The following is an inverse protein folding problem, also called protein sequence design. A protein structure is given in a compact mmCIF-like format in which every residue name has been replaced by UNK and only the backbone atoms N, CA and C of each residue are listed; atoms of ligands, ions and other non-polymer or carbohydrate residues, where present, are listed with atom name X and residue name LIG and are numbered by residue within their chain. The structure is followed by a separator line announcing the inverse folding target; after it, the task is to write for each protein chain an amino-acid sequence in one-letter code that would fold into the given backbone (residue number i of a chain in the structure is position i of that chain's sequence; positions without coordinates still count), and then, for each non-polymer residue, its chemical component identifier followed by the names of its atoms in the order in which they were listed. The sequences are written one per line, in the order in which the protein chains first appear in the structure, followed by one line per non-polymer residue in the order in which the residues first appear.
data_IF_880872723584
#
_entry.id   IF_880872723584
#
_cell.length_a   1.000
_cell.length_b   1.000
_cell.length_c   1.000
_cell.angle_alpha   90.00
_cell.angle_beta   90.00
_cell.angle_gamma   90.00
#
_symmetry.space_group_name_H-M   'P 1'
#
loop_
_entity.id
_entity.type
_entity.pdbx_description
1 polymer ?
#
# COMPACT_ATOMS: atom_id res chain seq x y z
N UNK A 1 -21.01 -6.56 -20.96
CA UNK A 1 -22.14 -6.55 -19.89
C UNK A 1 -23.20 -7.40 -20.84
N UNK A 2 -23.46 -8.56 -20.88
CA UNK A 2 -24.80 -8.87 -21.40
C UNK A 2 -26.04 -9.07 -20.33
N UNK A 3 -27.10 -7.91 -20.52
CA UNK A 3 -28.01 -8.64 -19.60
C UNK A 3 -28.47 -7.64 -18.26
N UNK A 4 -27.87 -6.58 -18.01
CA UNK A 4 -28.36 -5.58 -17.25
C UNK A 4 -28.40 -3.95 -18.05
N UNK A 5 -29.91 -3.61 -17.32
CA UNK A 5 -30.08 -2.30 -17.95
C UNK A 5 -28.84 -1.27 -17.25
N UNK A 6 -28.41 0.18 -18.03
CA UNK A 6 -27.50 0.55 -17.92
C UNK A 6 -27.96 1.56 -16.59
N UNK A 7 -29.14 2.21 -16.39
CA UNK A 7 -29.63 2.59 -14.87
C UNK A 7 -29.95 2.22 -14.01
N UNK A 8 -29.75 0.77 -13.90
CA UNK A 8 -29.25 -0.83 -12.57
C UNK A 8 -28.02 -0.65 -12.13
N UNK A 9 -27.02 -0.28 -13.38
CA UNK A 9 -25.43 -0.50 -12.85
C UNK A 9 -24.88 0.60 -11.98
N UNK A 10 -23.87 0.53 -10.80
CA UNK A 10 -23.75 1.58 -10.10
C UNK A 10 -21.96 0.99 -10.57
N UNK A 11 -21.24 1.97 -10.79
CA UNK A 11 -20.06 1.33 -10.80
C UNK A 11 -19.02 2.32 -10.06
N UNK A 12 -18.20 1.72 -9.12
CA UNK A 12 -16.91 2.68 -8.81
C UNK A 12 -15.43 1.81 -9.09
N UNK A 13 -14.91 2.55 -9.97
CA UNK A 13 -13.79 2.11 -10.05
C UNK A 13 -13.69 0.61 -10.73
N UNK A 14 -13.08 -0.10 -10.15
CA UNK A 14 -13.03 -1.60 -10.27
C UNK A 14 -14.14 -2.33 -9.90
N UNK A 15 -15.19 -1.91 -9.14
CA UNK A 15 -15.93 -2.35 -8.46
C UNK A 15 -17.56 -2.26 -9.18
N UNK A 16 -18.38 -3.04 -9.17
CA UNK A 16 -19.44 -2.57 -9.81
C UNK A 16 -20.80 -3.65 -9.53
N UNK A 17 -22.25 -3.09 -9.34
CA UNK A 17 -22.97 -3.83 -9.09
C UNK A 17 -24.69 -3.41 -10.13
N UNK A 18 -25.40 -4.53 -9.57
CA UNK A 18 -26.48 -4.35 -10.22
C UNK A 18 -27.31 -4.68 -9.04
N UNK A 19 -29.31 -4.61 -9.03
CA UNK A 19 -29.75 -5.40 -8.76
C UNK A 19 -29.74 -6.82 -8.38
N UNK A 20 -28.71 -7.38 -9.30
CA UNK A 20 -28.92 -8.85 -9.31
C UNK A 20 -27.32 -9.43 -9.55
N UNK A 21 -26.31 -8.67 -9.46
CA UNK A 21 -25.08 -9.20 -9.38
C UNK A 21 -24.11 -7.89 -9.28
N UNK A 22 -23.14 -8.70 -8.16
CA UNK A 22 -21.51 -8.06 -8.28
C UNK A 22 -20.32 -8.15 -9.44
N UNK A 23 -19.75 -7.26 -9.52
CA UNK A 23 -18.59 -6.91 -10.82
C UNK A 23 -17.25 -7.03 -9.99
N UNK A 24 -16.29 -7.58 -10.54
CA UNK A 24 -14.94 -6.66 -10.76
C UNK A 24 -14.13 -6.71 -11.99
N UNK A 25 -14.24 -5.42 -12.27
CA UNK A 25 -13.19 -5.19 -13.76
C UNK A 25 -14.59 -5.89 -14.81
N UNK A 26 -15.89 -5.65 -14.57
CA UNK A 26 -16.67 -5.80 -15.76
C UNK A 26 -16.81 -7.51 -15.49
N UNK A 27 -15.85 -8.39 -14.40
CA UNK A 27 -15.98 -9.75 -14.53
C UNK A 27 -17.00 -9.84 -13.43
N UNK A 28 -18.11 -10.97 -13.49
CA UNK A 28 -18.86 -11.25 -12.47
C UNK A 28 -18.51 -12.24 -11.13
N UNK A 29 -18.96 -11.42 -10.14
CA UNK A 29 -18.38 -12.45 -9.17
C UNK A 29 -19.03 -13.01 -8.37
N UNK A 30 -19.04 -14.27 -8.46
CA UNK A 30 -19.85 -15.39 -8.01
C UNK A 30 -20.26 -15.43 -6.66
N UNK A 31 -21.15 -15.84 -6.10
CA UNK A 31 -21.79 -16.01 -5.12
C UNK A 31 -21.92 -14.71 -3.99
N UNK A 32 -21.59 -13.65 -4.70
CA UNK A 32 -21.45 -12.05 -3.91
C UNK A 32 -23.48 -11.72 -4.04
N UNK A 33 -23.56 -10.97 -2.40
CA UNK A 33 -24.75 -11.05 -2.74
C UNK A 33 -25.05 -9.26 -3.18
N UNK A 34 -25.87 -9.28 -4.23
CA UNK A 34 -25.62 -7.83 -4.58
C UNK A 34 -26.77 -6.75 -3.74
N UNK A 35 -27.71 -7.31 -2.55
CA UNK A 35 -28.40 -6.84 -1.26
C UNK A 35 -27.89 -5.99 -0.68
N UNK A 36 -26.31 -6.59 -0.15
CA UNK A 36 -25.78 -6.58 0.84
C UNK A 36 -24.42 -5.69 0.62
N UNK A 37 -24.20 -6.17 -0.75
CA UNK A 37 -22.62 -5.41 -1.19
C UNK A 37 -22.11 -4.36 -1.30
N UNK A 38 -20.89 -4.10 -0.29
CA UNK A 38 -20.53 -2.55 -0.32
C UNK A 38 -19.00 -2.72 -0.86
N UNK A 39 -18.49 -1.37 -1.45
CA UNK A 39 -17.51 -1.20 -1.79
C UNK A 39 -16.58 -0.20 -0.37
N UNK A 40 -15.59 -0.76 0.38
CA UNK A 40 -14.75 -0.06 1.37
C UNK A 40 -13.88 0.53 0.89
N UNK A 41 -12.81 0.38 -0.11
CA UNK A 41 -12.06 1.11 -0.46
C UNK A 41 -11.31 1.02 -2.08
N UNK A 42 -10.32 1.16 -2.70
CA UNK A 42 -10.01 0.91 -3.96
C UNK A 42 -9.36 -0.64 -4.03
N UNK A 43 -9.06 -1.34 -2.91
CA UNK A 43 -8.35 -3.00 -2.74
C UNK A 43 -9.29 -3.81 -2.86
N UNK A 44 -11.11 -3.44 -1.82
CA UNK A 44 -11.27 -4.09 -0.98
C UNK A 44 -13.29 -3.85 -0.90
N UNK A 45 -13.89 -4.96 -1.27
CA UNK A 45 -15.17 -4.32 -1.03
C UNK A 45 -15.72 -5.88 -0.42
N UNK A 46 -16.53 -5.93 0.07
CA UNK A 46 -17.67 -6.62 1.29
C UNK A 46 -18.86 -6.60 1.04
N UNK A 47 -19.26 -8.13 1.40
CA UNK A 47 -20.92 -8.52 1.33
C UNK A 47 -20.86 -9.12 2.48
N UNK A 48 -22.29 -10.09 2.88
CA UNK A 48 -22.41 -10.42 4.28
C UNK A 48 -21.84 -11.69 4.84
N UNK A 49 -21.66 -12.25 3.16
CA UNK A 49 -20.54 -13.48 3.00
C UNK A 49 -19.38 -13.47 3.34
N UNK A 50 -18.57 -12.17 2.45
CA UNK A 50 -17.37 -12.42 2.42
C UNK A 50 -16.76 -11.04 2.42
N UNK A 51 -15.45 -11.36 2.45
CA UNK A 51 -14.63 -9.93 1.90
C UNK A 51 -13.80 -10.64 0.41
N UNK A 52 -13.45 -9.47 -0.70
CA UNK A 52 -13.11 -9.34 -1.81
C UNK A 52 -12.90 -8.02 -2.04
N UNK A 53 -11.27 -9.05 -2.68
CA UNK A 53 -9.78 -8.03 -3.44
C UNK A 53 -10.46 -8.31 -5.00
N UNK A 54 -9.45 -7.45 -5.49
CA UNK A 54 -9.27 -7.26 -7.27
C UNK A 54 -8.54 -8.95 -7.36
N UNK A 55 -8.08 -9.86 -6.46
CA UNK A 55 -7.40 -11.17 -6.41
C UNK A 55 -8.51 -12.21 -6.15
N UNK A 56 -9.90 -11.89 -6.34
CA UNK A 56 -10.94 -12.38 -5.81
C UNK A 56 -11.38 -12.44 -3.91
N UNK A 57 -12.01 -13.85 -3.70
CA UNK A 57 -12.25 -13.33 -2.04
C UNK A 57 -11.47 -14.32 -1.00
N UNK A 58 -11.26 -13.40 0.10
CA UNK A 58 -10.52 -13.64 1.01
C UNK A 58 -10.58 -14.86 1.74
N UNK A 59 -9.94 -15.92 2.01
CA UNK A 59 -10.65 -17.00 3.04
C UNK A 59 -11.08 -16.35 4.45
N UNK A 60 -11.40 -17.32 5.52
CA UNK A 60 -11.42 -17.18 6.97
C UNK A 60 -11.26 -15.52 7.60
N UNK A 61 -12.06 -14.65 6.76
CA UNK A 61 -12.24 -13.48 7.42
C UNK A 61 -13.40 -13.16 8.16
N UNK A 62 -13.11 -13.02 9.32
CA UNK A 62 -13.89 -12.48 10.35
C UNK A 62 -14.68 -11.04 9.71
N UNK A 63 -15.74 -11.07 9.26
CA UNK A 63 -16.65 -10.17 9.28
C UNK A 63 -17.58 -8.90 9.59
N UNK A 64 -17.62 -9.22 11.03
CA UNK A 64 -18.09 -8.66 11.80
C UNK A 64 -17.05 -7.26 12.02
N UNK A 65 -15.95 -7.61 12.28
CA UNK A 65 -14.50 -6.93 12.59
C UNK A 65 -13.32 -6.16 11.72
N UNK A 66 -14.07 -6.70 10.72
CA UNK A 66 -12.83 -6.26 9.16
C UNK A 66 -13.53 -4.83 8.95
N UNK A 67 -12.12 -4.14 8.80
CA UNK A 67 -11.69 -2.99 8.53
C UNK A 67 -10.12 -2.45 7.67
N UNK A 68 -10.69 -1.62 6.54
CA UNK A 68 -9.70 -1.01 5.78
C UNK A 68 -9.03 0.04 6.84
N UNK A 69 -7.27 -0.05 6.23
CA UNK A 69 -6.53 0.85 6.97
C UNK A 69 -6.02 1.97 6.18
N UNK A 70 -6.58 2.02 4.80
CA UNK A 70 -5.90 3.07 4.51
C UNK A 70 -7.03 3.18 2.97
N UNK A 71 -6.21 3.94 2.17
CA UNK A 71 -7.51 4.22 1.26
C UNK A 71 -7.56 3.36 -0.05
N UNK A 72 -6.62 2.24 -0.17
CA UNK A 72 -6.26 1.06 -0.69
C UNK A 72 -6.12 0.82 -2.21
N UNK A 73 -5.43 2.06 -2.63
CA UNK A 73 -4.57 1.98 -3.36
C UNK A 73 -2.99 2.49 -3.68
N UNK A 74 -2.15 2.18 -4.60
CA UNK A 74 -0.65 2.82 -4.47
C UNK A 74 -0.40 4.27 -5.57
N UNK A 75 0.24 4.71 -5.53
CA UNK A 75 0.51 6.11 -6.66
C UNK A 75 0.54 5.91 -8.17
N UNK A 76 0.61 4.62 -8.34
CA UNK A 76 -0.39 4.36 -9.99
C UNK A 76 -1.53 4.45 -10.05
N UNK A 77 -2.38 4.21 -8.63
CA UNK A 77 -4.17 3.86 -8.64
C UNK A 77 -4.35 2.62 -8.97
N UNK A 78 -3.41 2.05 -8.86
CA UNK A 78 -3.57 0.41 -8.87
C UNK A 78 -3.87 -0.52 -6.78
N UNK A 79 -4.81 -1.27 -7.33
CA UNK A 79 -5.51 -1.67 -5.70
C UNK A 79 -4.37 -1.75 -4.78
N UNK A 80 -4.23 -1.51 -3.86
CA UNK A 80 -3.14 -1.97 -3.01
C UNK A 80 -3.30 -1.74 -1.27
N UNK A 81 -3.39 -2.10 -0.55
CA UNK A 81 -3.65 -1.28 0.90
C UNK A 81 -3.58 -2.89 2.22
N UNK A 82 -3.69 -1.92 3.58
CA UNK A 82 -3.64 -2.84 4.26
C UNK A 82 -5.33 -3.10 5.05
N UNK A 83 -5.76 -3.79 5.46
CA UNK A 83 -6.94 -4.19 6.30
C UNK A 83 -6.87 -4.90 7.60
N UNK A 84 -7.58 -5.26 8.50
CA UNK A 84 -7.49 -6.07 9.86
C UNK A 84 -9.13 -6.42 10.02
N UNK A 85 -8.96 -7.46 10.89
CA UNK A 85 -10.12 -8.01 11.06
C UNK A 85 -9.36 -8.31 12.85
N UNK A 86 -10.67 -8.82 14.30
CA UNK A 86 -10.30 -9.52 15.43
C UNK A 86 -9.37 -10.02 15.34
N UNK A 87 -8.69 -10.74 14.51
CA UNK A 87 -7.32 -12.30 14.35
C UNK A 87 -6.58 -11.95 13.42
N UNK A 88 -6.66 -10.82 12.63
CA UNK A 88 -5.39 -11.05 11.62
C UNK A 88 -5.11 -9.71 10.93
N UNK A 89 -4.17 -9.33 10.55
CA UNK A 89 -4.16 -8.09 9.52
C UNK A 89 -3.75 -9.02 8.48
N UNK A 90 -3.96 -7.92 6.99
CA UNK A 90 -4.26 -8.38 5.64
C UNK A 90 -3.61 -7.15 4.47
N UNK A 91 -2.73 -7.63 3.99
CA UNK A 91 -1.84 -6.67 2.71
C UNK A 91 -2.31 -7.18 1.94
N UNK A 92 -2.88 -6.33 0.72
CA UNK A 92 -3.14 -6.91 -0.67
C UNK A 92 -2.43 -5.88 -1.94
N UNK A 93 -1.51 -6.47 -2.32
CA UNK A 93 -0.35 -5.43 -3.21
C UNK A 93 -1.06 -5.55 -5.12
N UNK A 94 -1.94 -5.73 -4.91
CA UNK A 94 -2.44 -5.36 -6.59
C UNK A 94 -2.23 -6.09 -7.62
N UNK A 95 -1.51 -7.54 -7.18
CA UNK A 95 -1.14 -8.35 -7.85
C UNK A 95 -0.90 -9.85 -8.12
N UNK A 96 -1.78 -9.95 -6.92
CA UNK A 96 -2.03 -11.32 -6.30
C UNK A 96 -2.66 -11.31 -4.94
N UNK A 97 -2.47 -12.81 -4.97
CA UNK A 97 -3.22 -13.12 -3.09
C UNK A 97 -3.23 -11.87 -2.04
N UNK A 98 -4.13 -11.77 -1.64
CA UNK A 98 -3.88 -11.02 0.05
C UNK A 98 -2.85 -11.76 0.56
N UNK A 99 -2.01 -11.01 1.44
CA UNK A 99 -1.22 -12.17 2.58
C UNK A 99 -1.53 -11.46 3.86
N UNK A 100 -1.50 -12.65 4.61
CA UNK A 100 -1.80 -12.25 6.32
C UNK A 100 -0.49 -11.68 6.91
N UNK A 101 -0.26 -11.11 7.58
CA UNK A 101 1.08 -10.31 8.24
C UNK A 101 0.76 -11.21 9.29
N UNK A 102 1.90 -12.31 9.02
CA UNK A 102 2.22 -13.36 10.42
C UNK A 102 2.54 -12.56 11.61
N UNK A 103 2.09 -12.85 12.93
CA UNK A 103 2.86 -11.99 13.66
C UNK A 103 2.59 -10.55 14.33
N UNK A 104 1.86 -9.99 13.69
CA UNK A 104 1.25 -9.01 13.63
C UNK A 104 0.60 -8.63 14.85
N UNK A 105 0.61 -7.47 15.52
CA UNK A 105 -0.59 -7.25 16.81
C UNK A 105 -1.24 -6.29 16.35
N UNK A 106 -2.21 -7.34 16.07
CA UNK A 106 -4.03 -6.94 15.34
C UNK A 106 -4.17 -5.39 16.23
N UNK A 107 -4.11 -5.32 17.79
CA UNK A 107 -5.02 -4.09 18.46
C UNK A 107 -4.00 -3.06 18.29
N UNK A 108 -3.09 -3.02 18.00
CA UNK A 108 -2.13 -2.06 18.07
C UNK A 108 -1.92 -1.48 16.27
N UNK A 109 -2.29 -2.57 15.17
CA UNK A 109 -1.66 -2.40 14.28
C UNK A 109 -2.54 -1.32 13.51
N UNK A 110 -1.76 -0.75 12.79
CA UNK A 110 -2.02 1.24 12.39
C UNK A 110 -1.56 0.68 10.59
N UNK A 111 -1.92 1.32 9.62
CA UNK A 111 -1.08 1.81 8.63
C UNK A 111 -1.05 3.55 9.03
N UNK A 112 0.24 3.85 7.87
CA UNK A 112 0.76 5.31 7.91
C UNK A 112 0.21 6.14 6.82
N UNK A 113 -0.74 5.74 6.97
CA UNK A 113 -1.51 7.03 5.81
C UNK A 113 -1.89 6.07 4.35
N UNK A 114 -1.99 6.98 2.98
CA UNK A 114 -1.37 6.36 2.05
C UNK A 114 0.09 6.29 1.79
N UNK A 115 0.51 5.92 2.41
CA UNK A 115 2.30 5.26 1.97
C UNK A 115 1.98 3.63 2.38
N UNK A 116 3.51 3.15 2.21
CA UNK A 116 3.72 1.73 1.98
C UNK A 116 4.00 1.20 3.61
N UNK A 117 3.81 1.83 4.26
CA UNK A 117 4.44 1.56 5.81
C UNK A 117 3.07 1.35 6.20
N UNK A 118 3.28 0.21 7.62
CA UNK A 118 2.30 0.35 8.78
C UNK A 118 3.64 -0.28 9.48
N UNK A 119 2.65 -0.34 10.77
CA UNK A 119 3.18 -0.30 12.74
C UNK A 119 2.75 -0.90 13.55
N UNK A 120 3.09 -2.23 14.19
CA UNK A 120 2.10 -1.94 15.51
C UNK A 120 2.95 -1.05 16.59
N UNK A 121 2.61 -1.93 17.71
CA UNK A 121 3.42 -1.20 19.29
C UNK A 121 4.86 -2.11 19.27
N UNK A 122 5.38 -3.05 18.19
CA UNK A 122 6.54 -3.67 18.86
C UNK A 122 7.29 -3.68 17.18
N UNK A 123 6.59 -3.37 16.24
CA UNK A 123 7.07 -3.73 14.52
C UNK A 123 7.04 -2.83 13.56
N UNK A 124 7.88 -2.40 12.45
CA UNK A 124 7.45 -1.71 11.62
C UNK A 124 7.13 -2.78 10.31
N UNK A 125 6.80 -2.49 9.43
CA UNK A 125 6.38 -2.93 8.68
C UNK A 125 6.27 -2.35 6.65
N UNK A 126 7.21 -2.77 6.08
CA UNK A 126 6.48 -2.09 4.35
C UNK A 126 6.23 -3.04 3.34
N UNK A 127 5.74 -3.00 2.97
CA UNK A 127 4.96 -3.46 1.54
C UNK A 127 4.50 -4.52 2.08
N UNK A 128 4.24 -5.16 2.87
CA UNK A 128 3.79 -6.42 3.91
C UNK A 128 4.01 -7.20 4.12
N UNK A 129 5.22 -6.87 4.57
CA UNK A 129 6.60 -7.33 5.43
C UNK A 129 6.97 -6.32 6.27
N UNK A 130 7.55 -7.24 7.71
CA UNK A 130 7.88 -6.80 8.51
C UNK A 130 9.73 -6.22 8.19
N UNK A 131 10.11 -5.47 8.60
CA UNK A 131 11.05 -4.57 8.28
C UNK A 131 11.55 -5.13 9.42
N UNK A 132 13.05 -5.97 9.20
CA UNK A 132 13.58 -6.30 9.89
C UNK A 132 14.78 -5.79 10.41
N UNK A 133 15.27 -5.60 11.94
CA UNK A 133 15.90 -4.92 12.35
C UNK A 133 15.50 -3.66 12.73
N UNK A 134 14.46 -2.85 12.49
CA UNK A 134 14.48 -1.76 12.73
C UNK A 134 13.80 -1.26 14.13
N UNK A 135 14.72 -0.19 14.63
CA UNK A 135 14.96 0.60 15.89
C UNK A 135 13.54 0.95 15.80
N UNK A 136 12.27 0.75 16.28
CA UNK A 136 10.79 1.35 16.40
C UNK A 136 11.40 2.90 17.11
N UNK A 137 11.98 2.62 18.11
CA UNK A 137 11.90 4.04 19.17
C UNK A 137 12.58 5.19 18.40
N UNK A 138 13.69 5.17 17.65
CA UNK A 138 14.19 5.84 16.29
C UNK A 138 13.72 6.02 15.21
N UNK A 139 12.38 4.96 14.71
CA UNK A 139 12.41 4.77 13.40
C UNK A 139 11.45 5.68 13.19
N UNK A 140 11.77 6.71 12.20
CA UNK A 140 10.79 8.04 11.19
C UNK A 140 10.85 7.38 9.28
N UNK A 141 9.43 8.21 9.13
CA UNK A 141 9.21 8.07 7.69
C UNK A 141 9.60 9.06 7.04
N UNK A 142 10.49 8.87 5.82
CA UNK A 142 10.87 10.53 5.18
C UNK A 142 10.10 10.37 3.95
N UNK A 143 9.45 9.37 3.45
CA UNK A 143 9.00 9.52 2.28
C UNK A 143 7.90 8.29 2.08
N UNK A 144 7.35 8.36 0.90
CA UNK A 144 6.46 7.18 0.66
C UNK A 144 7.36 5.73 0.49
N UNK A 145 8.18 6.04 0.39
CA UNK A 145 9.35 4.88 -0.24
C UNK A 145 10.62 4.35 1.19
N UNK A 146 10.58 5.61 1.16
CA UNK A 146 12.34 5.94 2.55
C UNK A 146 11.80 5.76 4.13
N UNK A 147 12.63 5.27 4.74
CA UNK A 147 12.26 5.26 6.04
C UNK A 147 13.48 5.44 6.64
N UNK A 148 13.81 5.25 7.81
CA UNK A 148 15.66 5.52 8.50
C UNK A 148 15.16 4.93 9.89
N UNK A 149 15.90 4.71 10.77
CA UNK A 149 16.01 4.16 11.68
C UNK A 149 17.53 5.43 12.54
N UNK A 150 17.68 5.11 13.94
CA UNK A 150 19.31 5.99 14.10
C UNK A 150 20.29 5.57 13.61
N UNK A 151 20.32 3.76 12.69
CA UNK A 151 21.51 3.20 12.57
C UNK A 151 21.55 2.51 10.80
N UNK A 152 19.99 2.75 10.29
CA UNK A 152 19.55 2.17 8.90
C UNK A 152 19.29 3.33 8.33
N UNK A 153 18.99 3.16 6.82
CA UNK A 153 18.01 3.44 5.70
C UNK A 153 17.57 2.44 5.16
N UNK A 154 16.38 2.41 4.88
CA UNK A 154 15.59 1.82 4.49
C UNK A 154 14.74 2.15 2.99
N UNK A 155 14.31 1.63 1.86
CA UNK A 155 13.74 1.77 0.77
C UNK A 155 12.59 0.79 0.76
N UNK A 156 11.73 0.80 1.39
CA UNK A 156 10.67 -0.11 1.47
C UNK A 156 11.03 -0.98 2.81
N UNK A 157 10.96 -2.35 2.01
CA UNK A 157 11.74 -3.52 2.95
C UNK A 157 13.06 -3.88 2.92
N UNK A 158 13.84 -3.14 2.14
CA UNK A 158 14.94 -2.85 2.17
C UNK A 158 16.45 -1.92 2.98
N UNK A 159 16.64 -2.99 3.30
CA UNK A 159 18.26 -1.96 3.88
C UNK A 159 19.09 -1.15 2.88
N UNK A 160 19.19 0.11 2.92
CA UNK A 160 20.17 0.23 2.22
C UNK A 160 21.54 0.40 2.96
N UNK A 161 22.18 -0.66 2.15
CA UNK A 161 23.56 -0.44 3.12
C UNK A 161 24.64 0.57 2.58
N UNK A 162 25.53 0.88 3.64
CA UNK A 162 26.03 2.07 3.68
C UNK A 162 25.36 3.89 3.37
N UNK A 163 24.33 3.56 3.47
CA UNK A 163 23.81 4.76 3.41
C UNK A 163 23.95 5.86 5.41
N UNK A 164 24.34 6.78 4.60
CA UNK A 164 25.13 7.99 6.39
C UNK A 164 23.10 8.39 6.74
N UNK A 165 22.86 7.65 7.45
CA UNK A 165 21.91 7.93 8.33
C UNK A 165 21.43 9.22 8.85
N UNK A 166 22.47 10.47 8.87
CA UNK A 166 22.26 11.59 9.93
C UNK A 166 22.45 12.58 9.02
N UNK A 167 22.89 11.98 7.39
CA UNK A 167 22.84 12.85 6.01
C UNK A 167 21.60 12.49 4.82
N UNK A 168 21.01 11.55 5.31
CA UNK A 168 20.15 10.96 4.32
C UNK A 168 19.11 12.10 4.04
N UNK A 169 18.84 12.44 2.88
CA UNK A 169 17.98 13.08 2.61
C UNK A 169 17.08 12.84 0.90
N UNK A 170 15.72 12.79 1.40
CA UNK A 170 14.85 12.35 -0.34
C UNK A 170 14.43 13.84 -1.10
N UNK A 171 14.35 13.16 -2.31
CA UNK A 171 13.98 14.49 -3.07
C UNK A 171 12.48 14.50 -3.12
N UNK A 172 11.82 13.65 -2.89
CA UNK A 172 10.05 13.62 -2.44
C UNK A 172 9.71 13.45 -0.77
N UNK A 173 9.66 14.66 -0.40
CA UNK A 173 9.28 14.30 0.98
C UNK A 173 7.83 13.73 1.21
N UNK A 174 7.56 13.88 2.33
CA UNK A 174 6.03 12.97 2.82
C UNK A 174 4.84 13.75 2.57
N UNK A 175 5.09 15.01 2.49
CA UNK A 175 3.50 16.10 1.76
C UNK A 175 3.55 16.13 0.58
N UNK A 176 4.40 15.74 -0.39
CA UNK A 176 4.48 15.95 -1.58
C UNK A 176 3.97 14.98 -2.25
N UNK A 177 3.39 15.16 -3.64
CA UNK A 177 3.01 14.30 -4.46
C UNK A 177 3.92 13.47 -4.71
N UNK A 178 3.69 11.89 -4.26
CA UNK A 178 4.62 11.06 -5.00
C UNK A 178 4.90 10.85 -6.25
N UNK A 179 6.74 11.24 -6.30
CA UNK A 179 7.25 11.02 -8.30
C UNK A 179 7.97 9.61 -8.09
N UNK A 180 7.65 9.37 -9.62
CA UNK A 180 7.86 8.12 -9.85
C UNK A 180 9.89 7.39 -9.59
N UNK A 181 10.63 8.61 -9.30
CA UNK A 181 11.78 8.11 -9.13
C UNK A 181 12.83 7.91 -8.21
N UNK A 182 11.78 8.33 -6.88
CA UNK A 182 12.35 7.97 -5.67
C UNK A 182 13.98 8.15 -5.48
N UNK A 183 14.22 9.31 -6.00
CA UNK A 183 15.56 9.90 -5.94
C UNK A 183 15.47 10.34 -4.37
N UNK A 184 17.26 9.61 -3.65
CA UNK A 184 17.30 10.38 -1.99
C UNK A 184 19.02 10.52 -2.35
N UNK A 185 19.53 11.47 -1.41
CA UNK A 185 21.08 11.23 -1.23
C UNK A 185 21.47 11.27 0.22
N UNK A 186 22.48 11.03 0.40
CA UNK A 186 23.56 11.17 1.45
C UNK A 186 24.93 12.26 1.40
N UNK A 187 25.67 12.41 1.98
CA UNK A 187 26.48 13.24 2.09
C UNK A 187 27.83 12.52 1.13
N UNK A 188 27.64 11.52 0.78
CA UNK A 188 28.74 10.91 -0.11
C UNK A 188 28.04 10.64 -1.17
N UNK A 189 27.19 10.06 -1.22
CA UNK A 189 26.12 8.91 -2.23
C UNK A 189 25.02 9.80 -2.95
N UNK A 190 24.75 9.52 -3.92
CA UNK A 190 23.28 9.26 -4.51
C UNK A 190 22.86 7.87 -4.63
N UNK A 191 21.58 7.98 -4.70
CA UNK A 191 20.54 6.72 -4.89
C UNK A 191 19.53 7.29 -5.72
N UNK A 192 18.86 6.13 -6.15
CA UNK A 192 17.63 5.31 -6.72
C UNK A 192 16.73 4.37 -6.45
N UNK A 193 15.91 4.36 -6.02
CA UNK A 193 15.61 3.55 -4.89
C UNK A 193 16.21 2.95 -3.90
N UNK A 194 16.35 1.67 -4.18
CA UNK A 194 17.98 0.93 -3.14
C UNK A 194 19.14 1.11 -3.71
N UNK A 195 19.24 1.34 -4.54
CA UNK A 195 20.78 1.16 -5.14
C UNK A 195 21.22 2.89 -5.76
N UNK A 196 22.65 2.35 -5.10
CA UNK A 196 23.73 3.95 -5.73
C UNK A 196 24.05 3.88 -6.95
N UNK A 197 24.21 5.17 -7.04
CA UNK A 197 24.13 5.71 -8.59
C UNK A 197 24.69 7.16 -8.66
N UNK A 198 25.61 6.92 -9.53
CA UNK A 198 26.36 7.70 -10.01
C UNK A 198 25.79 9.60 -10.07
N UNK A 199 26.30 10.51 -9.78
CA UNK A 199 25.95 11.75 -9.29
C UNK A 199 25.46 12.58 -10.94
N UNK A 200 26.28 12.23 -12.20
CA UNK A 200 25.25 12.67 -13.64
C UNK A 200 24.33 12.15 -13.75
N UNK A 201 24.07 10.91 -13.60
CA UNK A 201 22.68 9.95 -13.72
C UNK A 201 21.26 10.66 -12.66
N UNK A 202 22.00 10.76 -11.27
CA UNK A 202 20.97 11.46 -10.37
C UNK A 202 20.65 12.85 -10.62
N UNK A 203 21.44 14.00 -11.37
CA UNK A 203 21.26 15.41 -11.93
C UNK A 203 20.03 15.31 -13.01
N UNK A 204 20.62 14.03 -14.15
CA UNK A 204 19.56 13.64 -14.93
C UNK A 204 17.82 13.37 -14.74
N UNK A 205 18.10 12.58 -13.90
CA UNK A 205 16.97 12.52 -13.28
C UNK A 205 16.13 13.15 -12.64
N UNK A 206 16.84 14.09 -11.56
CA UNK A 206 16.40 15.25 -10.86
C UNK A 206 15.33 16.27 -11.84
N UNK A 207 16.39 16.45 -12.73
CA UNK A 207 16.03 17.61 -14.09
C UNK A 207 14.71 16.72 -14.30
N UNK A 208 14.50 15.76 -14.87
CA UNK A 208 13.73 15.19 -15.04
C UNK A 208 11.94 14.98 -14.52
N UNK A 209 12.54 15.62 -12.75
CA UNK A 209 11.14 15.11 -12.09
C UNK A 209 10.99 17.27 -10.99
N UNK A 210 11.80 17.57 -12.09
CA UNK A 210 11.36 19.35 -12.06
C UNK A 210 11.66 20.07 -13.41
N UNK A 211 10.28 19.96 -14.33
CA UNK A 211 10.83 20.46 -15.86
C UNK A 211 10.45 21.93 -15.34
N UNK A 212 11.49 22.51 -16.06
CA UNK A 212 11.64 23.63 -15.95
C UNK A 212 10.08 24.67 -16.71
N UNK A 213 9.18 25.57 -15.44
CA UNK A 213 8.49 25.97 -15.58
C UNK A 213 7.92 27.32 -16.41
#
# INVERSE_FOLDING_TARGET
MKGVAPKEFLCWRYWGKSSTACFLGGIRLRGADPASFRVLNYAYAMDKTAVYTTSGRIPDVELTTFQVLDNGQNDSGAPQGYAKDSRQVYFHNGDGKVKIIKGAEVSSFLSLGDTYFARDEKRIYAYGKQLPKADLPSWELLSHWYSRDARRVYYLNREIKGADCDSFAVCTPLDAPPLADHLARDKEHFYQNDEMIEEPLWLERLHELTPEQ
#
